data_IF_327904183204
#
_entry.id   IF_327904183204
#
_cell.length_a   1.000
_cell.length_b   1.000
_cell.length_c   1.000
_cell.angle_alpha   90.00
_cell.angle_beta   90.00
_cell.angle_gamma   90.00
#
_symmetry.space_group_name_H-M   'P 1'
#
loop_
_entity.id
_entity.type
_entity.pdbx_description
1 polymer ?
#
# COMPACT_ATOMS: atom_id res chain seq x y z
N UNK A 1 37.41 -4.98 -77.00
CA UNK A 1 36.83 -5.11 -75.75
C UNK A 1 37.80 -5.45 -74.92
N UNK A 2 37.91 -4.23 -73.81
CA UNK A 2 38.64 -3.89 -72.96
C UNK A 2 37.74 -3.82 -71.69
N UNK A 3 37.51 -3.88 -71.48
CA UNK A 3 36.76 -3.11 -69.70
C UNK A 3 37.12 -2.06 -68.45
N UNK A 4 36.88 -1.15 -68.39
CA UNK A 4 37.50 -0.34 -67.52
C UNK A 4 36.50 -0.56 -65.85
N UNK A 5 36.73 -1.08 -65.12
CA UNK A 5 36.13 -0.59 -64.00
C UNK A 5 36.65 0.52 -63.21
N UNK A 6 35.34 1.80 -63.09
CA UNK A 6 35.73 2.52 -61.90
C UNK A 6 35.43 2.16 -60.45
N UNK A 7 35.93 2.67 -59.67
CA UNK A 7 35.29 2.09 -58.39
C UNK A 7 34.57 3.28 -57.43
N UNK A 8 33.38 2.78 -57.11
CA UNK A 8 32.82 3.41 -56.47
C UNK A 8 33.06 4.24 -54.86
N UNK A 9 32.99 5.23 -54.65
CA UNK A 9 33.37 5.21 -53.31
C UNK A 9 31.82 5.67 -52.41
N UNK A 10 32.15 4.51 -51.03
CA UNK A 10 30.56 4.66 -50.44
C UNK A 10 31.48 5.46 -49.06
N UNK A 11 30.16 6.68 -49.11
CA UNK A 11 30.44 7.51 -47.71
C UNK A 11 30.18 6.69 -46.60
N UNK A 12 30.74 6.16 -45.57
CA UNK A 12 29.96 5.51 -44.10
C UNK A 12 29.68 6.56 -43.61
N UNK A 13 28.15 6.45 -43.00
CA UNK A 13 27.33 7.33 -42.12
C UNK A 13 27.60 6.54 -40.58
N UNK A 14 28.73 7.00 -39.78
CA UNK A 14 28.60 6.58 -38.78
C UNK A 14 27.61 6.92 -37.98
N UNK A 15 26.58 5.64 -37.43
CA UNK A 15 25.39 6.15 -36.43
C UNK A 15 26.72 5.44 -35.01
N UNK A 16 26.57 6.84 -34.24
CA UNK A 16 27.30 6.65 -33.08
C UNK A 16 25.98 5.99 -32.42
N UNK A 17 25.92 4.09 -32.29
CA UNK A 17 24.97 3.68 -31.32
C UNK A 17 25.26 3.98 -29.37
N UNK A 18 24.49 5.12 -29.39
CA UNK A 18 24.47 5.36 -27.78
C UNK A 18 24.04 4.21 -26.71
N UNK A 19 24.66 3.35 -26.53
CA UNK A 19 23.81 2.67 -25.99
C UNK A 19 24.09 2.76 -24.23
N UNK A 20 23.02 3.46 -23.92
CA UNK A 20 21.76 4.36 -22.90
C UNK A 20 22.08 2.88 -21.98
N UNK A 21 22.95 3.11 -21.18
CA UNK A 21 23.11 1.67 -20.01
C UNK A 21 21.73 2.06 -18.71
N UNK A 22 20.90 1.08 -19.00
CA UNK A 22 19.79 1.21 -18.19
C UNK A 22 20.35 1.19 -16.68
N UNK A 23 19.75 2.17 -15.80
CA UNK A 23 20.28 1.56 -14.24
C UNK A 23 19.95 0.82 -13.92
N UNK A 24 20.13 0.11 -12.73
CA UNK A 24 20.10 -1.44 -12.34
C UNK A 24 19.43 -1.07 -10.57
N UNK A 25 17.64 -1.13 -11.17
CA UNK A 25 16.44 -1.20 -10.20
C UNK A 25 16.24 -2.38 -9.25
N UNK A 26 16.29 -2.72 -8.31
CA UNK A 26 15.36 -3.50 -7.61
C UNK A 26 14.58 -3.36 -6.65
N UNK A 27 13.45 -4.03 -6.78
CA UNK A 27 12.11 -3.06 -5.37
C UNK A 27 11.96 -4.75 -4.53
N UNK A 28 12.06 -4.63 -3.60
CA UNK A 28 11.29 -5.31 -2.80
C UNK A 28 9.85 -5.47 -2.19
N UNK A 29 8.94 -5.63 -2.04
CA UNK A 29 7.74 -5.69 -1.11
C UNK A 29 7.48 -6.66 -0.18
N UNK A 30 7.23 -6.27 1.20
CA UNK A 30 6.65 -6.86 1.87
C UNK A 30 5.60 -6.72 2.59
N UNK A 31 4.29 -7.63 3.19
CA UNK A 31 3.18 -7.16 3.46
C UNK A 31 2.46 -8.25 3.69
N UNK A 32 1.20 -8.31 4.61
CA UNK A 32 0.41 -9.41 4.74
C UNK A 32 -0.70 -8.70 4.64
N UNK A 33 -2.02 -9.83 4.11
CA UNK A 33 -3.52 -9.54 4.30
C UNK A 33 -4.25 -10.54 5.11
N UNK A 34 -4.60 -9.47 6.03
CA UNK A 34 -5.61 -10.07 7.06
C UNK A 34 -6.84 -10.64 6.50
N UNK A 35 -7.42 -11.41 6.92
CA UNK A 35 -8.68 -11.78 6.65
C UNK A 35 -9.29 -12.80 8.16
N UNK A 36 -10.58 -12.37 8.18
CA UNK A 36 -11.61 -13.17 9.35
C UNK A 36 -12.32 -13.79 8.65
N UNK A 37 -12.81 -14.83 9.10
CA UNK A 37 -13.58 -16.59 7.96
C UNK A 37 -14.34 -17.15 9.07
N UNK A 38 -15.35 -17.37 8.51
CA UNK A 38 -16.43 -18.26 9.75
C UNK A 38 -16.01 -19.10 9.22
N UNK A 39 -16.35 -20.52 10.40
CA UNK A 39 -16.50 -22.17 10.07
C UNK A 39 -17.17 -22.40 9.26
N UNK A 40 -18.13 -21.87 7.91
CA UNK A 40 -19.19 -22.03 7.15
C UNK A 40 -17.69 -21.41 5.64
N UNK A 41 -16.83 -20.59 5.95
CA UNK A 41 -15.72 -20.52 5.08
C UNK A 41 -16.05 -18.70 4.37
N UNK A 42 -17.16 -17.97 4.99
CA UNK A 42 -17.65 -17.39 4.29
C UNK A 42 -17.03 -15.92 5.19
N UNK A 43 -16.29 -15.12 4.54
CA UNK A 43 -15.27 -13.77 5.20
C UNK A 43 -16.10 -13.08 5.81
N UNK A 44 -15.55 -12.36 7.16
CA UNK A 44 -16.43 -11.67 8.06
C UNK A 44 -15.87 -9.93 7.48
N UNK A 45 -17.09 -9.13 7.95
CA UNK A 45 -17.20 -7.91 8.04
C UNK A 45 -16.09 -7.47 9.14
N UNK A 46 -15.85 -6.34 9.02
CA UNK A 46 -15.47 -5.65 10.43
C UNK A 46 -13.88 -5.85 10.06
N UNK A 47 -13.00 -5.77 9.12
CA UNK A 47 -11.71 -5.85 8.88
C UNK A 47 -11.63 -4.03 8.63
N UNK A 48 -11.46 -3.49 9.52
CA UNK A 48 -11.16 -1.69 9.42
C UNK A 48 -10.73 -1.32 10.99
N UNK A 49 -10.87 -2.39 11.88
CA UNK A 49 -10.11 -2.19 13.30
C UNK A 49 -8.31 -2.06 13.39
N UNK A 50 -8.02 -1.41 14.12
CA UNK A 50 -6.57 -0.93 14.15
C UNK A 50 -5.92 -1.13 15.25
N UNK A 51 -5.50 -2.59 15.60
CA UNK A 51 -4.85 -2.59 16.89
C UNK A 51 -3.41 -2.15 16.90
N UNK A 52 -2.01 -1.25 16.16
CA UNK A 52 -0.91 -1.00 16.12
C UNK A 52 -1.04 0.17 15.70
N UNK A 53 -0.77 0.96 16.68
CA UNK A 53 -0.34 2.71 16.72
C UNK A 53 0.54 2.94 15.81
N UNK A 54 -0.03 4.06 14.34
CA UNK A 54 0.97 4.37 13.56
C UNK A 54 1.61 5.61 13.33
N UNK A 55 2.84 5.91 13.37
CA UNK A 55 3.16 6.98 13.56
C UNK A 55 2.51 8.28 13.19
N UNK A 56 2.19 9.59 13.88
CA UNK A 56 1.15 10.57 13.40
C UNK A 56 1.32 11.14 12.52
N UNK A 57 2.43 10.84 11.35
CA UNK A 57 3.03 11.46 10.11
C UNK A 57 2.29 10.95 9.08
N UNK A 58 1.66 9.61 9.47
CA UNK A 58 1.01 8.79 8.08
C UNK A 58 -0.04 8.93 8.08
N UNK A 59 -0.24 9.36 6.74
CA UNK A 59 -1.30 9.55 6.13
C UNK A 59 -2.55 8.93 6.17
N UNK A 60 -4.01 9.67 6.06
CA UNK A 60 -5.10 8.45 6.06
C UNK A 60 -6.14 9.04 5.38
N UNK A 61 -6.63 7.89 4.60
CA UNK A 61 -7.70 8.29 3.76
C UNK A 61 -8.79 9.19 4.15
N UNK A 62 -8.56 10.29 3.77
CA UNK A 62 -9.73 11.45 3.75
C UNK A 62 -8.83 12.42 4.50
N UNK A 63 -7.31 12.05 4.94
CA UNK A 63 -6.64 13.63 5.03
C UNK A 63 -6.43 14.85 3.97
N UNK A 64 -7.22 15.93 4.06
CA UNK A 64 -6.74 17.03 3.33
C UNK A 64 -5.61 17.28 3.18
N UNK A 65 -4.86 17.09 1.97
CA UNK A 65 -3.28 17.78 1.63
C UNK A 65 -2.91 19.02 1.97
N UNK A 66 -3.78 19.56 2.29
CA UNK A 66 -3.39 21.28 3.26
C UNK A 66 -3.99 21.47 4.65
N UNK A 67 -4.17 19.90 5.38
CA UNK A 67 -4.85 20.15 6.76
C UNK A 67 -3.76 19.79 7.54
N UNK A 68 -3.43 20.76 8.59
CA UNK A 68 -2.65 20.39 9.67
C UNK A 68 -3.09 19.62 10.75
N UNK A 69 -2.14 18.30 10.70
CA UNK A 69 -2.81 17.15 11.57
C UNK A 69 -3.67 17.66 12.52
N UNK A 70 -4.50 17.07 12.89
CA UNK A 70 -5.46 17.30 14.58
C UNK A 70 -5.72 18.79 14.39
N UNK A 71 -7.03 19.01 13.46
CA UNK A 71 -7.76 19.68 14.13
C UNK A 71 -9.26 18.83 14.68
N UNK A 72 -9.76 18.46 15.66
CA UNK A 72 -10.91 18.03 15.60
C UNK A 72 -11.65 18.51 14.87
N UNK A 73 -12.82 17.61 14.25
CA UNK A 73 -14.07 18.49 12.89
C UNK A 73 -14.43 19.66 14.03
N UNK A 74 -14.45 20.53 13.97
CA UNK A 74 -15.30 21.31 14.97
C UNK A 74 -16.52 21.39 14.09
N UNK A 75 -17.95 20.30 14.47
CA UNK A 75 -19.02 20.26 13.57
C UNK A 75 -20.17 21.36 14.01
N UNK A 76 -19.57 22.62 14.30
CA UNK A 76 -20.37 23.85 14.00
C UNK A 76 -20.52 24.28 12.41
N UNK A 77 -21.41 23.80 11.69
CA UNK A 77 -21.65 23.86 10.46
C UNK A 77 -23.08 23.12 9.28
N UNK A 78 -22.56 21.82 10.18
CA UNK A 78 -23.39 21.25 9.18
C UNK A 78 -25.28 21.23 9.46
N UNK A 79 -26.01 21.44 8.48
CA UNK A 79 -27.47 21.52 8.67
C UNK A 79 -28.10 20.63 9.68
N UNK A 80 -29.08 21.21 10.72
CA UNK A 80 -29.61 20.05 12.09
C UNK A 80 -30.44 19.39 11.80
N UNK A 81 -30.60 19.03 10.56
CA UNK A 81 -31.23 17.72 9.98
C UNK A 81 -30.82 16.25 10.22
N UNK A 82 -29.05 16.35 10.48
CA UNK A 82 -28.63 15.57 10.14
C UNK A 82 -28.44 14.70 11.93
N UNK A 83 -29.49 14.61 12.45
CA UNK A 83 -29.60 14.20 14.49
C UNK A 83 -29.36 12.86 14.11
N UNK A 84 -28.91 11.80 13.15
CA UNK A 84 -28.38 10.90 13.52
C UNK A 84 -26.52 11.19 14.30
N UNK A 85 -26.13 11.60 15.20
CA UNK A 85 -24.80 11.06 15.23
C UNK A 85 -24.65 10.01 14.02
N UNK A 86 -23.31 9.91 13.90
CA UNK A 86 -22.56 8.92 12.72
C UNK A 86 -22.64 8.15 13.87
N UNK A 87 -22.88 6.63 13.63
CA UNK A 87 -22.50 5.99 14.66
C UNK A 87 -21.16 5.72 14.98
N UNK A 88 -21.10 5.96 16.69
CA UNK A 88 -19.76 6.09 17.50
C UNK A 88 -19.04 4.76 17.12
N UNK A 89 -18.33 5.18 16.05
CA UNK A 89 -17.89 3.85 16.14
C UNK A 89 -16.17 3.52 17.52
N UNK A 90 -16.53 3.30 18.12
CA UNK A 90 -15.89 2.87 19.50
C UNK A 90 -15.04 2.50 19.12
N UNK A 91 -13.27 2.84 18.88
CA UNK A 91 -11.82 3.03 18.27
C UNK A 91 -12.05 3.24 17.05
N UNK A 92 -10.93 4.36 16.90
CA UNK A 92 -10.53 5.64 16.18
C UNK A 92 -10.03 4.50 14.63
N UNK A 93 -11.18 4.62 14.12
CA UNK A 93 -10.66 3.97 12.46
C UNK A 93 -10.14 4.48 12.17
N UNK A 94 -8.72 4.81 11.18
CA UNK A 94 -7.83 5.63 10.64
C UNK A 94 -8.32 6.30 9.34
N UNK A 95 -9.87 5.59 9.04
CA UNK A 95 -10.43 5.65 7.54
C UNK A 95 -11.81 6.49 8.64
N UNK A 96 -12.11 7.42 8.35
CA UNK A 96 -13.31 8.16 9.16
C UNK A 96 -14.39 7.41 8.79
N UNK A 97 -15.81 6.47 10.02
CA UNK A 97 -16.78 6.41 10.19
C UNK A 97 -17.72 6.88 9.00
N UNK A 98 -17.85 8.04 8.48
CA UNK A 98 -18.63 7.85 7.22
C UNK A 98 -18.66 7.40 5.84
N UNK A 99 -16.96 6.94 5.66
CA UNK A 99 -16.98 6.33 4.50
C UNK A 99 -16.85 4.95 4.48
N UNK A 100 -17.02 4.44 6.27
CA UNK A 100 -17.05 2.50 6.48
C UNK A 100 -18.53 2.58 6.38
N UNK A 101 -19.90 3.30 6.18
CA UNK A 101 -21.13 2.96 6.62
C UNK A 101 -21.53 2.25 5.13
N UNK A 102 -22.51 0.96 5.41
CA UNK A 102 -23.06 0.57 4.48
C UNK A 102 -21.95 -0.29 4.04
N UNK A 103 -20.33 -0.27 3.82
CA UNK A 103 -19.31 -0.74 3.13
C UNK A 103 -19.09 -2.35 3.49
N UNK A 104 -18.55 -3.15 2.81
CA UNK A 104 -18.07 -4.51 3.59
C UNK A 104 -16.84 -4.87 3.11
N UNK A 105 -16.46 -4.70 4.45
CA UNK A 105 -14.58 -5.00 4.64
C UNK A 105 -14.31 -6.44 4.55
N UNK A 106 -13.22 -7.13 4.21
CA UNK A 106 -12.95 -8.18 4.86
C UNK A 106 -11.99 -8.97 4.65
N UNK A 107 -11.45 -8.00 3.99
CA UNK A 107 -9.67 -7.63 3.98
C UNK A 107 -9.07 -6.83 4.06
N UNK A 108 -7.91 -6.71 4.99
CA UNK A 108 -7.17 -6.02 5.28
C UNK A 108 -5.51 -5.71 4.83
N UNK A 109 -4.94 -5.27 4.91
CA UNK A 109 -3.44 -5.20 4.28
C UNK A 109 -2.82 -4.27 5.11
N UNK A 110 -2.03 -5.12 6.34
CA UNK A 110 -1.32 -4.77 7.46
C UNK A 110 -0.65 -3.95 6.94
N UNK A 111 0.57 -4.25 6.63
CA UNK A 111 1.84 -3.38 6.94
C UNK A 111 2.53 -3.60 5.63
N UNK A 112 2.21 -3.39 4.66
CA UNK A 112 3.08 -3.41 3.07
C UNK A 112 3.96 -2.45 3.41
N UNK A 113 5.27 -2.81 3.00
CA UNK A 113 6.47 -1.61 2.76
C UNK A 113 7.30 -2.07 1.21
N UNK A 114 7.57 -0.99 1.12
CA UNK A 114 8.32 -1.25 -0.36
C UNK A 114 9.70 -0.52 -0.28
N UNK A 115 11.17 -1.54 -0.56
CA UNK A 115 12.30 -0.90 -0.19
C UNK A 115 12.55 -0.81 -1.72
N UNK A 116 13.12 -0.01 -2.32
CA UNK A 116 14.43 0.25 -3.32
C UNK A 116 15.50 0.39 -3.51
N UNK A 117 16.29 -0.61 -4.36
CA UNK A 117 17.62 -0.64 -4.24
C UNK A 117 17.94 -0.60 -5.47
N UNK A 118 18.88 0.97 -5.54
CA UNK A 118 19.87 1.52 -6.86
C UNK A 118 20.97 1.29 -6.67
N UNK A 119 22.08 1.23 -8.22
CA UNK A 119 22.74 1.65 -8.44
C UNK A 119 23.57 3.07 -8.33
N UNK A 120 22.24 3.81 -8.68
CA UNK A 120 22.32 5.50 -8.51
C UNK A 120 21.12 5.92 -7.94
N UNK A 121 21.17 7.17 -8.00
CA UNK A 121 19.90 8.30 -7.91
C UNK A 121 19.11 8.56 -8.84
N UNK A 122 18.29 8.02 -9.33
CA UNK A 122 17.13 8.26 -10.21
C UNK A 122 15.83 8.23 -9.78
N UNK A 123 15.25 8.70 -10.97
CA UNK A 123 13.19 8.85 -10.74
C UNK A 123 12.81 7.63 -10.74
N UNK A 124 11.75 7.06 -9.78
CA UNK A 124 11.04 6.18 -10.59
C UNK A 124 8.67 6.34 -10.18
N UNK A 125 8.31 6.01 -10.89
CA UNK A 125 6.84 5.96 -10.99
C UNK A 125 6.47 4.58 -10.54
N UNK A 126 5.66 4.52 -9.51
CA UNK A 126 5.35 3.48 -8.87
C UNK A 126 3.53 3.31 -8.28
N UNK A 127 3.14 2.52 -8.87
CA UNK A 127 1.88 2.48 -8.52
C UNK A 127 1.42 1.25 -7.92
N UNK A 128 0.20 1.37 -7.24
CA UNK A 128 -0.16 0.33 -6.23
C UNK A 128 -1.71 0.74 -6.83
N UNK A 129 -2.29 -0.89 -7.23
CA UNK A 129 -3.73 -0.96 -7.49
C UNK A 129 -3.95 -1.60 -6.56
N UNK A 130 -5.21 -1.72 -5.89
CA UNK A 130 -6.08 -2.02 -4.90
C UNK A 130 -7.59 -2.60 -5.27
N UNK A 131 -7.91 -3.10 -6.35
CA UNK A 131 -9.01 -2.91 -7.20
C UNK A 131 -10.18 -3.38 -6.11
N UNK A 132 -10.36 -3.60 -5.18
CA UNK A 132 -11.48 -4.42 -4.18
C UNK A 132 -11.78 -3.63 -3.05
N UNK A 133 -10.85 -2.34 -3.04
CA UNK A 133 -10.86 -1.53 -1.99
C UNK A 133 -10.13 -0.14 -2.04
N UNK A 134 -9.61 0.30 -1.09
CA UNK A 134 -8.85 1.56 -1.13
C UNK A 134 -7.46 1.58 -0.31
N UNK A 135 -6.79 2.21 -0.77
CA UNK A 135 -5.42 2.93 -0.03
C UNK A 135 -5.65 3.36 1.31
N UNK A 136 -6.20 3.07 2.45
CA UNK A 136 -6.32 3.50 3.71
C UNK A 136 -5.42 4.49 4.38
N UNK A 137 -4.19 4.09 3.87
CA UNK A 137 -2.88 5.07 5.06
C UNK A 137 -1.75 4.72 4.06
N UNK A 138 -1.11 5.46 3.98
CA UNK A 138 0.43 5.52 3.27
C UNK A 138 1.29 6.80 4.32
N UNK A 139 2.58 6.31 4.04
CA UNK A 139 3.92 7.13 3.66
C UNK A 139 5.39 6.62 3.09
N UNK A 140 6.22 7.65 2.09
CA UNK A 140 5.20 8.72 2.07
C UNK A 140 3.62 9.13 1.56
N UNK A 141 3.13 10.49 1.80
CA UNK A 141 1.97 10.93 0.53
C UNK A 141 2.05 10.77 -0.76
N UNK A 142 1.30 9.55 -0.98
CA UNK A 142 1.08 9.34 -2.42
C UNK A 142 0.79 10.86 -3.36
N UNK A 143 1.46 10.89 -4.61
CA UNK A 143 1.48 11.72 -5.37
C UNK A 143 0.16 12.29 -5.95
N UNK A 144 -0.92 11.36 -6.09
CA UNK A 144 -2.49 11.59 -5.90
C UNK A 144 -2.76 9.78 -5.51
N UNK A 145 -4.43 9.42 -5.19
CA UNK A 145 -4.64 8.52 -4.61
C UNK A 145 -5.81 8.40 -5.48
N UNK A 146 -6.65 7.40 -6.10
CA UNK A 146 -8.53 6.75 -5.85
C UNK A 146 -8.60 6.03 -4.69
N UNK A 147 -10.17 5.94 -4.79
CA UNK A 147 -11.37 6.87 -4.99
C UNK A 147 -10.95 8.07 -4.32
N UNK A 148 -11.11 9.46 -4.73
CA UNK A 148 -11.32 10.46 -3.70
C UNK A 148 -12.55 10.20 -2.83
N UNK A 149 -11.33 10.91 -1.18
CA UNK A 149 -12.51 11.10 -0.17
C UNK A 149 -13.57 11.91 -0.12
N UNK A 150 -14.45 11.70 -0.81
CA UNK A 150 -15.90 12.77 -0.78
C UNK A 150 -16.92 11.84 -0.27
N UNK A 151 -17.86 12.23 0.39
CA UNK A 151 -19.18 11.84 1.18
C UNK A 151 -19.69 11.02 0.34
N UNK A 152 -20.20 9.69 0.64
CA UNK A 152 -20.82 8.49 0.17
C UNK A 152 -19.82 8.06 -1.04
N UNK A 153 -18.47 8.16 -0.76
CA UNK A 153 -17.72 7.24 -2.19
C UNK A 153 -17.47 5.91 -2.00
N UNK A 154 -17.72 4.99 -2.81
CA UNK A 154 -18.03 3.43 -2.77
C UNK A 154 -16.11 3.46 -2.58
N UNK A 155 -15.68 2.35 -1.68
CA UNK A 155 -14.84 1.90 -1.52
C UNK A 155 -14.19 0.59 -2.29
N UNK A 156 -13.89 1.00 -3.17
CA UNK A 156 -13.37 0.09 -4.79
C UNK A 156 -12.73 1.07 -5.71
N UNK A 157 -11.74 0.28 -6.56
CA UNK A 157 -10.76 0.42 -7.37
C UNK A 157 -9.42 1.57 -6.75
N UNK A 158 -9.09 1.16 -5.48
CA UNK A 158 -8.19 1.37 -4.64
C UNK A 158 -6.71 1.62 -5.71
N UNK A 159 -6.27 2.74 -6.20
CA UNK A 159 -5.21 3.42 -6.06
C UNK A 159 -4.39 4.19 -5.79
N UNK A 160 -2.90 4.35 -6.14
CA UNK A 160 -1.95 5.09 -5.71
C UNK A 160 -0.96 5.52 -6.24
N UNK A 161 -0.72 6.58 -6.61
CA UNK A 161 0.69 6.77 -7.47
C UNK A 161 1.70 7.63 -6.82
N UNK A 162 3.24 7.41 -6.55
CA UNK A 162 4.08 7.85 -6.19
C UNK A 162 5.05 8.50 -7.52
N UNK A 163 6.03 9.55 -7.42
CA UNK A 163 6.45 9.74 -7.87
C UNK A 163 7.99 10.03 -7.06
N UNK A 164 8.61 9.06 -6.83
CA UNK A 164 9.68 8.26 -5.99
C UNK A 164 11.11 8.59 -6.66
N UNK A 165 11.79 9.71 -5.93
CA UNK A 165 12.70 9.98 -6.05
C UNK A 165 13.91 9.18 -5.26
N UNK A 166 14.51 8.44 -5.64
CA UNK A 166 15.78 7.52 -5.16
C UNK A 166 16.76 8.06 -4.66
N UNK A 167 17.28 8.61 -3.59
CA UNK A 167 18.49 9.27 -3.24
C UNK A 167 19.71 8.27 -2.72
N UNK A 168 20.65 7.87 -3.60
CA UNK A 168 21.77 7.04 -3.55
C UNK A 168 22.56 7.18 -2.83
N UNK A 169 23.03 6.75 -1.45
CA UNK A 169 24.32 7.14 -0.34
C UNK A 169 23.84 8.44 0.18
N UNK A 170 22.59 8.89 0.03
CA UNK A 170 22.21 10.15 0.97
C UNK A 170 22.06 9.94 2.26
N UNK A 171 22.46 10.61 3.36
CA UNK A 171 22.09 11.15 4.11
C UNK A 171 21.21 11.73 4.92
N UNK A 172 20.29 11.95 5.10
CA UNK A 172 18.69 12.43 5.38
C UNK A 172 17.91 12.59 6.59
N UNK A 173 18.21 13.32 7.09
CA UNK A 173 17.28 13.29 8.72
C UNK A 173 15.39 12.43 8.30
N UNK A 174 15.53 11.83 9.20
CA UNK A 174 13.79 10.93 8.64
C UNK A 174 12.82 11.34 10.27
N UNK A 175 11.40 11.55 9.87
CA UNK A 175 10.58 12.26 11.04
C UNK A 175 10.99 10.91 12.51
N UNK A 176 11.13 11.25 13.45
CA UNK A 176 11.06 10.79 14.58
C UNK A 176 10.14 9.28 14.58
N UNK A 177 10.35 7.83 14.87
CA UNK A 177 9.49 7.41 15.29
C UNK A 177 9.84 6.48 16.97
N UNK A 178 9.34 6.15 17.57
CA UNK A 178 9.31 5.37 18.88
C UNK A 178 10.15 3.68 18.15
N UNK A 179 11.58 3.24 19.00
CA UNK A 179 12.17 2.48 18.80
C UNK A 179 11.20 0.97 19.13
N UNK A 180 10.29 1.57 19.80
CA UNK A 180 9.05 0.01 19.95
C UNK A 180 7.72 -0.25 19.21
N UNK A 181 7.94 1.32 18.64
CA UNK A 181 6.59 0.63 17.27
C UNK A 181 7.22 -0.11 16.32
N UNK A 182 6.50 -0.87 15.53
CA UNK A 182 6.54 -1.65 14.73
C UNK A 182 7.11 -1.31 13.37
N UNK A 183 6.57 -0.15 12.80
CA UNK A 183 7.50 0.84 12.14
C UNK A 183 8.06 1.13 11.86
N UNK A 184 9.25 1.47 13.00
CA UNK A 184 10.78 1.43 13.49
C UNK A 184 11.58 0.09 13.04
N UNK A 185 11.16 -0.99 13.12
CA UNK A 185 11.30 -2.07 12.88
C UNK A 185 11.80 -2.12 11.41
N UNK A 186 10.70 -1.46 10.42
CA UNK A 186 11.07 -1.55 8.69
C UNK A 186 12.00 -0.83 8.59
N UNK A 187 12.17 0.01 9.28
CA UNK A 187 14.09 0.58 9.12
C UNK A 187 14.83 0.16 9.15
N UNK A 188 14.83 -0.75 9.70
CA UNK A 188 16.34 -1.88 9.87
C UNK A 188 16.70 -2.47 8.68
N UNK A 189 16.03 -2.26 7.29
CA UNK A 189 16.52 -2.78 6.19
C UNK A 189 17.90 -1.64 5.45
N UNK A 190 18.19 -2.44 4.56
CA UNK A 190 19.47 -2.10 3.67
C UNK A 190 19.37 -1.13 2.70
N UNK A 191 17.97 -0.40 2.64
CA UNK A 191 17.31 0.27 1.32
C UNK A 191 17.95 1.36 0.85
N UNK A 192 17.75 2.01 -0.26
CA UNK A 192 18.39 3.65 -0.45
C UNK A 192 17.19 4.43 0.22
N UNK A 193 17.68 5.41 0.98
CA UNK A 193 16.23 6.65 0.57
C UNK A 193 15.69 6.84 -0.19
N UNK A 194 14.30 6.96 -0.57
CA UNK A 194 13.29 7.52 -1.35
C UNK A 194 12.91 8.91 -0.79
N UNK A 195 12.44 9.79 -1.62
CA UNK A 195 11.74 11.42 -1.70
C UNK A 195 10.20 11.05 -2.19
N UNK A 196 9.14 11.54 -1.93
CA UNK A 196 8.32 11.57 -2.53
C UNK A 196 7.48 12.69 -1.96
N UNK A 197 7.39 14.12 -2.95
CA UNK A 197 6.83 15.30 -2.93
C UNK A 197 8.10 16.06 -1.83
N UNK A 198 7.81 16.08 -0.46
CA UNK A 198 8.58 16.94 0.44
C UNK A 198 9.07 15.65 1.30
N UNK A 199 8.71 14.15 1.78
CA UNK A 199 8.93 13.86 2.47
C UNK A 199 9.75 12.73 2.10
N UNK A 200 10.47 12.13 2.93
CA UNK A 200 11.74 11.76 2.50
C UNK A 200 11.51 9.97 3.84
N UNK A 201 12.12 8.90 3.13
CA UNK A 201 11.90 7.80 3.90
C UNK A 201 12.60 6.74 3.48
N UNK A 202 12.86 5.30 3.97
CA UNK A 202 13.56 4.43 3.35
C UNK A 202 12.69 3.26 2.87
N UNK A 203 11.45 3.23 2.48
CA UNK A 203 10.20 2.56 1.73
C UNK A 203 8.99 3.00 1.49
N UNK A 204 8.35 2.84 0.76
CA UNK A 204 6.91 2.76 0.99
C UNK A 204 6.10 2.56 1.45
N UNK A 205 5.80 2.64 2.40
CA UNK A 205 4.46 2.16 3.04
C UNK A 205 3.38 2.88 2.88
N UNK A 206 2.53 1.83 2.76
CA UNK A 206 0.78 1.60 2.61
C UNK A 206 -0.04 0.88 3.58
N UNK A 207 -1.22 0.96 3.45
CA UNK A 207 -2.47 -0.17 3.98
C UNK A 207 -3.54 0.25 3.03
N UNK A 208 -4.58 -1.03 3.58
CA UNK A 208 -5.53 -1.21 2.63
C UNK A 208 -6.57 -1.92 2.95
N UNK A 209 -7.71 -1.37 3.01
CA UNK A 209 -9.50 -1.71 3.23
C UNK A 209 -10.09 -2.49 2.00
N UNK A 210 -10.27 -3.59 1.62
CA UNK A 210 -10.89 -3.66 0.57
C UNK A 210 -11.74 -5.41 0.64
N UNK A 211 -13.01 -5.70 0.11
CA UNK A 211 -13.80 -6.50 -0.17
C UNK A 211 -13.50 -7.73 -1.01
N UNK A 212 -12.48 -8.58 -0.65
CA UNK A 212 -12.46 -9.79 -1.86
C UNK A 212 -12.73 -11.09 -0.97
N UNK A 213 -12.80 -12.43 -1.69
CA UNK A 213 -12.95 -13.76 -1.10
C UNK A 213 -11.03 -13.92 -1.27
N UNK A 214 -10.56 -14.67 -0.40
CA UNK A 214 -9.30 -15.07 -0.95
C UNK A 214 -9.52 -16.38 -1.47
N UNK A 215 -8.18 -16.75 -2.13
CA UNK A 215 -8.23 -17.86 -2.58
C UNK A 215 -7.87 -19.34 -1.85
N UNK A 216 -8.03 -19.39 -0.65
CA UNK A 216 -7.91 -20.62 0.19
C UNK A 216 -9.17 -20.17 1.29
N UNK A 217 -9.51 -21.32 0.88
CA UNK A 217 -11.06 -21.89 1.25
C UNK A 217 -10.60 -22.58 3.05
N UNK A 218 -11.02 -21.88 3.73
CA UNK A 218 -10.83 -22.60 5.03
C UNK A 218 -12.80 -22.91 5.65
N UNK A 219 -12.65 -24.14 6.03
CA UNK A 219 -13.95 -24.49 6.67
C UNK A 219 -13.54 -25.00 8.17
N UNK A 220 -14.62 -25.00 9.25
CA UNK A 220 -14.50 -25.87 10.02
C UNK A 220 -15.69 -26.62 10.43
N UNK A 221 -15.69 -27.84 10.12
CA UNK A 221 -16.76 -28.59 11.29
C UNK A 221 -16.46 -29.84 12.36
N UNK A 222 -17.08 -29.88 13.33
CA UNK A 222 -16.97 -31.00 14.48
C UNK A 222 -15.23 -31.09 14.54
N UNK A 223 -14.81 -29.60 15.19
CA UNK A 223 -13.28 -29.98 15.73
C UNK A 223 -12.20 -30.02 14.17
N UNK A 224 -12.76 -30.60 13.34
CA UNK A 224 -11.73 -30.56 11.76
C UNK A 224 -11.58 -29.11 11.22
N UNK A 225 -10.51 -28.74 10.55
CA UNK A 225 -10.11 -27.68 10.09
C UNK A 225 -9.87 -28.31 8.50
N UNK A 226 -10.64 -28.35 7.49
CA UNK A 226 -10.38 -28.00 5.82
C UNK A 226 -9.60 -26.99 5.55
N UNK A 227 -8.92 -27.05 5.20
CA UNK A 227 -8.30 -25.86 3.97
C UNK A 227 -7.84 -26.23 2.52
N UNK A 228 -8.49 -25.66 2.09
CA UNK A 228 -8.61 -25.98 -0.07
C UNK A 228 -7.76 -24.92 -0.35
N UNK A 229 -6.83 -25.24 -1.46
CA UNK A 229 -6.51 -23.78 -2.49
C UNK A 229 -7.37 -23.93 -3.80
N UNK A 230 -8.36 -22.68 -3.60
CA UNK A 230 -9.22 -22.60 -4.75
C UNK A 230 -8.36 -21.63 -5.98
N UNK A 231 -7.32 -21.26 -5.90
CA UNK A 231 -6.40 -20.74 -6.78
C UNK A 231 -5.64 -21.85 -7.95
N UNK A 232 -5.65 -20.79 -8.51
CA UNK A 232 -4.72 -21.61 -10.01
C UNK A 232 -3.27 -21.43 -9.82
N UNK A 233 -2.70 -20.77 -8.57
CA UNK A 233 -1.56 -20.41 -8.39
C UNK A 233 -1.03 -21.60 -6.74
N UNK A 234 -0.10 -21.91 -7.23
CA UNK A 234 0.32 -23.14 -6.18
C UNK A 234 0.54 -21.77 -5.08
N UNK A 235 0.33 -22.85 -3.55
CA UNK A 235 0.59 -22.17 -2.32
C UNK A 235 1.94 -22.81 -1.76
N UNK A 236 3.09 -22.20 -1.90
CA UNK A 236 4.39 -23.12 -1.24
C UNK A 236 4.38 -23.39 0.23
N UNK A 237 3.68 -22.59 1.39
CA UNK A 237 3.83 -23.71 2.13
C UNK A 237 2.42 -22.83 3.21
N UNK A 238 1.88 -23.52 4.02
CA UNK A 238 1.10 -23.09 4.69
C UNK A 238 1.10 -23.56 6.50
N UNK A 239 1.16 -22.53 7.47
CA UNK A 239 1.44 -22.63 8.76
C UNK A 239 0.22 -22.79 9.51
N UNK A 240 -0.04 -24.01 10.71
CA UNK A 240 -1.14 -23.46 11.03
C UNK A 240 -1.37 -23.62 12.93
N UNK A 241 -1.46 -22.31 13.31
CA UNK A 241 -1.74 -21.74 15.09
C UNK A 241 -2.67 -22.24 15.17
N UNK A 242 -3.07 -22.91 16.47
CA UNK A 242 -4.14 -23.22 17.41
C UNK A 242 -4.36 -22.45 18.93
N UNK A 243 -5.07 -21.78 18.83
CA UNK A 243 -5.38 -21.68 20.44
C UNK A 243 -6.51 -22.00 20.98
N UNK A 244 -6.76 -22.19 21.92
CA UNK A 244 -7.43 -22.37 23.25
C UNK A 244 -7.42 -21.13 23.48
N UNK A 245 -8.87 -20.47 23.40
CA UNK A 245 -9.49 -19.11 23.73
C UNK A 245 -9.40 -19.15 25.28
N UNK A 246 -8.43 -19.76 26.24
CA UNK A 246 -8.76 -19.37 28.07
C UNK A 246 -8.22 -18.03 27.72
N UNK A 247 -9.48 -17.14 28.41
CA UNK A 247 -9.69 -15.77 29.21
C UNK A 247 -8.68 -15.56 29.92
N UNK A 248 -7.49 -15.31 30.14
CA UNK A 248 -6.86 -14.75 30.89
C UNK A 248 -7.32 -13.44 31.89
#
# INVERSE_FOLDING_TARGET
MNSIKTPMNLLSLIFLLSTQAHAKLTIHEWGTFTSLVGSNGEAQNGMYYEDEPLPDFVHNFGDSKDSPQNRGMNLWGLPSDLSSSPPRCSGYPKVPCEYLFGQMITQKMETPVVYFYSDRSQKVDFDVSFPRGIISQSYPATSYSLPEAIPGVELKNGFAHYEVNILKAATVGLPFVDPSNIYSHARHVASDLIRVGQEVEKFIFYRGLGEFKTKLLTTSKNGNLHVRNKGICRIPAVFFFYTDGEKH
#
